data_IF_843590936312
#
_entry.id   IF_843590936312
#
_cell.length_a   1.000
_cell.length_b   1.000
_cell.length_c   1.000
_cell.angle_alpha   90.00
_cell.angle_beta   90.00
_cell.angle_gamma   90.00
#
_symmetry.space_group_name_H-M   'P 1'
#
loop_
_entity.id
_entity.type
_entity.pdbx_description
1 polymer ?
#
# COMPACT_ATOMS: atom_id res chain seq x y z
N UNK A 1 -12.36 2.18 23.84
CA UNK A 1 -12.04 2.19 25.38
C UNK A 1 -10.39 2.39 25.56
N UNK A 2 -9.82 3.42 26.51
CA UNK A 2 -8.08 3.63 27.17
C UNK A 2 -8.17 3.24 28.30
N UNK A 3 -6.71 2.80 28.58
CA UNK A 3 -6.05 2.41 30.01
C UNK A 3 -5.10 2.86 29.70
N UNK A 4 -4.89 3.76 30.53
CA UNK A 4 -3.37 4.20 31.29
C UNK A 4 -2.51 2.73 32.29
N UNK A 5 -1.24 2.47 31.48
CA UNK A 5 -0.47 1.79 32.62
C UNK A 5 0.76 2.11 32.62
N UNK A 6 1.62 1.48 33.74
CA UNK A 6 3.46 2.13 33.07
C UNK A 6 3.70 0.95 33.13
N UNK A 7 4.66 0.72 31.65
CA UNK A 7 5.15 -0.68 31.29
C UNK A 7 6.57 -0.07 31.29
N UNK A 8 7.56 -1.37 31.83
CA UNK A 8 9.00 -0.33 32.21
C UNK A 8 9.42 0.78 32.39
N UNK A 9 8.99 1.40 32.81
CA UNK A 9 9.22 2.84 33.67
C UNK A 9 8.44 3.82 32.85
N UNK A 10 8.31 3.34 31.82
CA UNK A 10 7.34 4.58 31.22
C UNK A 10 5.76 4.27 30.91
N UNK A 11 4.83 5.98 31.02
CA UNK A 11 3.99 5.71 30.79
C UNK A 11 3.65 5.46 29.47
N UNK A 12 2.34 4.41 29.87
CA UNK A 12 1.82 3.86 28.69
C UNK A 12 0.13 4.13 28.19
N UNK A 13 -0.28 4.01 27.44
CA UNK A 13 -1.79 4.49 26.94
C UNK A 13 -2.37 3.52 26.01
N UNK A 14 -2.85 2.46 26.36
CA UNK A 14 -3.63 1.61 25.49
C UNK A 14 -5.36 1.76 25.00
N UNK A 15 -5.38 1.80 23.93
CA UNK A 15 -6.18 2.46 22.90
C UNK A 15 -7.01 1.11 22.68
N UNK A 16 -8.17 0.49 23.13
CA UNK A 16 -8.95 -0.57 22.17
C UNK A 16 -9.61 0.08 21.47
N UNK A 17 -9.43 -0.62 20.54
CA UNK A 17 -10.83 0.00 19.47
C UNK A 17 -11.11 -1.09 18.59
N UNK A 18 -12.50 -1.06 18.03
CA UNK A 18 -13.74 -2.65 17.84
C UNK A 18 -14.29 -1.66 16.72
N UNK A 19 -13.59 -3.10 15.25
CA UNK A 19 -13.75 -2.09 14.17
C UNK A 19 -14.88 -3.60 13.80
N UNK A 20 -15.98 -2.87 13.13
CA UNK A 20 -17.13 -4.39 13.28
C UNK A 20 -17.04 -4.48 11.81
N UNK A 21 -16.63 -3.94 10.61
CA UNK A 21 -16.06 -3.93 9.42
C UNK A 21 -15.10 -4.87 9.38
N UNK A 22 -13.86 -5.30 10.03
CA UNK A 22 -13.52 -5.42 9.56
C UNK A 22 -13.71 -6.79 10.33
N UNK A 23 -14.33 -6.87 11.80
CA UNK A 23 -14.89 -8.37 12.25
C UNK A 23 -15.50 -9.24 11.35
N UNK A 24 -16.64 -8.70 10.48
CA UNK A 24 -17.19 -9.32 9.41
C UNK A 24 -16.28 -9.81 8.29
N UNK A 25 -15.28 -9.39 8.11
CA UNK A 25 -14.45 -9.73 6.73
C UNK A 25 -13.46 -10.48 7.33
N UNK A 26 -13.15 -10.32 8.80
CA UNK A 26 -11.95 -12.18 9.75
C UNK A 26 -13.06 -13.22 9.54
N UNK A 27 -14.25 -13.28 9.74
CA UNK A 27 -15.57 -13.49 10.12
C UNK A 27 -15.64 -14.68 8.81
N UNK A 28 -15.78 -13.46 7.37
CA UNK A 28 -16.25 -14.28 6.33
C UNK A 28 -14.84 -14.72 5.74
N UNK A 29 -14.11 -14.71 5.79
CA UNK A 29 -12.58 -14.86 5.37
C UNK A 29 -11.93 -16.08 5.90
N UNK A 30 -12.36 -16.57 7.14
CA UNK A 30 -12.18 -17.45 7.88
C UNK A 30 -13.23 -18.88 7.68
N UNK A 31 -14.10 -18.60 7.45
CA UNK A 31 -15.36 -19.53 7.25
C UNK A 31 -14.95 -20.07 5.68
N UNK A 32 -14.72 -19.51 4.88
CA UNK A 32 -13.91 -19.25 3.54
C UNK A 32 -13.00 -20.44 3.90
N UNK A 33 -11.18 -20.01 4.45
CA UNK A 33 -10.16 -20.87 4.78
C UNK A 33 -10.68 -22.03 5.12
N UNK A 34 -11.69 -22.14 6.51
CA UNK A 34 -12.21 -23.54 6.80
C UNK A 34 -13.18 -24.25 6.13
N UNK A 35 -13.54 -23.93 4.63
CA UNK A 35 -14.19 -24.66 3.59
C UNK A 35 -12.87 -25.42 2.83
N UNK A 36 -12.16 -24.65 2.39
CA UNK A 36 -11.25 -24.90 1.41
C UNK A 36 -9.96 -26.04 2.41
N UNK A 37 -10.13 -25.31 3.49
CA UNK A 37 -9.13 -26.72 4.23
C UNK A 37 -9.74 -28.14 4.62
N UNK A 38 -11.56 -28.05 4.97
CA UNK A 38 -11.53 -29.37 4.78
C UNK A 38 -11.88 -30.10 3.40
N UNK A 39 -11.93 -29.14 2.01
CA UNK A 39 -11.85 -29.93 0.81
C UNK A 39 -10.12 -30.62 0.89
N UNK A 40 -9.39 -29.80 0.94
CA UNK A 40 -7.71 -30.32 1.17
C UNK A 40 -7.67 -31.63 2.09
N UNK A 41 -8.00 -31.64 2.72
CA UNK A 41 -8.13 -32.85 4.24
C UNK A 41 -8.60 -33.72 3.45
N UNK A 42 -9.63 -33.76 3.17
CA UNK A 42 -10.22 -34.86 2.34
C UNK A 42 -9.77 -35.80 0.88
N UNK A 43 -8.91 -34.71 0.57
CA UNK A 43 -7.96 -34.75 -1.11
C UNK A 43 -6.74 -35.35 -0.19
N UNK A 44 -6.44 -35.19 1.29
CA UNK A 44 -5.25 -35.77 1.72
C UNK A 44 -4.28 -34.90 2.03
N UNK A 45 -4.56 -33.51 1.42
CA UNK A 45 -3.19 -32.68 1.34
C UNK A 45 -2.95 -31.89 2.72
N UNK A 46 -1.99 -31.11 2.87
CA UNK A 46 -1.97 -30.81 4.36
C UNK A 46 -2.20 -29.39 4.80
N UNK A 47 -3.02 -29.07 5.86
CA UNK A 47 -3.23 -27.80 5.94
C UNK A 47 -2.14 -26.51 6.34
N UNK A 48 -2.69 -25.05 6.37
CA UNK A 48 -2.03 -24.21 7.53
C UNK A 48 -1.83 -24.69 8.92
N UNK A 49 -0.78 -24.01 9.35
CA UNK A 49 -0.95 -24.38 10.94
C UNK A 49 -1.83 -24.15 11.23
N UNK A 50 -2.64 -22.97 11.32
CA UNK A 50 -2.93 -21.85 11.50
C UNK A 50 -4.80 -22.62 11.77
N UNK A 51 -4.92 -23.56 10.77
CA UNK A 51 -6.57 -23.66 10.98
C UNK A 51 -6.92 -24.73 11.63
N UNK A 52 -5.61 -25.99 12.19
CA UNK A 52 -5.84 -26.67 12.80
C UNK A 52 -6.13 -27.05 14.38
N UNK A 53 -6.74 -25.87 14.65
CA UNK A 53 -7.27 -25.21 15.98
C UNK A 53 -8.89 -25.50 15.97
N UNK A 54 -9.28 -25.22 14.47
CA UNK A 54 -10.26 -25.46 14.28
C UNK A 54 -11.07 -26.52 13.76
N UNK A 55 -10.50 -26.83 13.30
CA UNK A 55 -10.96 -28.76 13.02
C UNK A 55 -10.63 -30.01 13.77
N UNK A 56 -11.50 -30.65 14.44
CA UNK A 56 -11.45 -31.47 14.82
C UNK A 56 -12.24 -33.08 14.10
N UNK A 57 -11.22 -34.21 14.30
CA UNK A 57 -11.36 -35.73 13.79
C UNK A 57 -12.55 -36.41 14.93
N UNK A 58 -13.77 -36.20 14.08
CA UNK A 58 -14.91 -37.22 14.38
C UNK A 58 -15.11 -38.37 13.71
N UNK A 59 -14.84 -39.79 14.12
CA UNK A 59 -14.70 -40.78 13.83
C UNK A 59 -13.87 -41.04 12.50
N UNK A 60 -12.86 -40.19 12.51
CA UNK A 60 -11.82 -40.46 11.68
C UNK A 60 -12.39 -39.01 10.47
N UNK A 61 -13.24 -38.73 10.52
CA UNK A 61 -13.72 -37.76 9.38
C UNK A 61 -13.38 -36.30 9.84
N UNK A 62 -12.52 -35.44 9.46
CA UNK A 62 -12.61 -34.11 10.12
C UNK A 62 -13.72 -33.26 9.93
N UNK A 63 -13.96 -32.56 11.14
CA UNK A 63 -15.09 -31.31 10.93
C UNK A 63 -14.99 -29.92 11.57
N UNK A 64 -15.68 -29.21 11.11
CA UNK A 64 -15.28 -27.65 11.85
C UNK A 64 -15.44 -28.07 13.60
N UNK A 65 -14.65 -27.31 14.56
CA UNK A 65 -15.18 -27.04 15.81
C UNK A 65 -15.11 -25.89 16.16
N UNK A 66 -17.05 -25.57 15.40
CA UNK A 66 -17.42 -24.33 15.90
C UNK A 66 -16.87 -23.81 17.40
N UNK A 67 -16.95 -24.32 18.41
CA UNK A 67 -16.77 -23.69 19.96
C UNK A 67 -15.43 -22.99 19.65
N UNK A 68 -14.66 -23.83 19.15
CA UNK A 68 -13.35 -22.87 18.98
C UNK A 68 -12.98 -21.73 17.73
N UNK A 69 -14.56 -21.75 16.73
CA UNK A 69 -14.51 -21.05 15.98
C UNK A 69 -15.14 -19.87 17.11
N UNK A 70 -15.75 -19.69 17.50
CA UNK A 70 -17.00 -18.91 18.46
C UNK A 70 -15.74 -18.26 19.63
N UNK A 71 -15.29 -19.26 20.25
CA UNK A 71 -13.95 -18.27 21.06
C UNK A 71 -13.17 -17.48 20.48
N UNK A 72 -12.56 -17.74 18.93
CA UNK A 72 -11.90 -16.86 18.39
C UNK A 72 -12.88 -15.51 17.60
N UNK A 73 -13.76 -16.10 17.82
CA UNK A 73 -14.56 -14.71 16.64
C UNK A 73 -15.04 -13.36 18.07
N UNK A 74 -14.64 -13.74 19.42
CA UNK A 74 -15.10 -12.63 20.28
C UNK A 74 -14.36 -11.85 20.62
N UNK A 75 -12.92 -12.19 19.61
CA UNK A 75 -11.58 -11.12 19.56
C UNK A 75 -11.68 -10.52 17.75
N UNK A 76 -12.01 -11.03 17.51
CA UNK A 76 -12.41 -10.39 15.67
C UNK A 76 -12.61 -9.17 15.91
N UNK A 77 -11.45 -8.33 15.14
CA UNK A 77 -12.04 -7.06 15.35
C UNK A 77 -11.55 -6.20 16.04
N UNK A 78 -10.94 -6.71 17.02
CA UNK A 78 -10.89 -6.18 17.80
C UNK A 78 -8.71 -5.61 18.28
N UNK A 79 -8.01 -4.68 18.20
CA UNK A 79 -7.17 -4.62 18.30
C UNK A 79 -6.78 -3.19 19.37
N UNK A 80 -5.52 -3.06 19.94
CA UNK A 80 -4.90 -2.46 20.57
C UNK A 80 -3.78 -1.40 19.94
N UNK A 81 -3.90 -0.17 19.98
CA UNK A 81 -2.67 0.45 19.76
C UNK A 81 -2.25 0.97 21.11
N UNK A 82 -0.75 0.79 21.09
CA UNK A 82 -0.49 1.08 22.59
C UNK A 82 0.49 2.06 22.08
N UNK A 83 0.92 3.42 23.30
CA UNK A 83 1.35 4.36 22.21
C UNK A 83 1.52 5.21 23.97
N UNK A 84 2.85 6.14 24.30
CA UNK A 84 3.89 6.75 24.96
C UNK A 84 3.32 8.49 24.66
N UNK A 85 2.35 8.49 23.42
CA UNK A 85 2.28 10.03 23.15
C UNK A 85 0.95 10.62 23.63
N UNK A 86 1.11 12.22 24.02
CA UNK A 86 0.31 13.14 24.47
C UNK A 86 -0.89 12.84 23.00
N UNK A 87 -0.34 12.49 22.46
CA UNK A 87 -1.81 12.27 20.80
C UNK A 87 -3.37 12.44 21.61
N UNK A 88 -4.06 13.04 20.95
CA UNK A 88 -5.93 12.46 21.42
C UNK A 88 -5.84 11.02 20.66
N UNK A 89 -6.88 10.32 21.16
CA UNK A 89 -7.15 9.24 20.63
C UNK A 89 -7.61 9.02 19.18
N UNK A 90 -8.03 9.82 18.33
CA UNK A 90 -8.54 9.67 17.32
C UNK A 90 -7.11 10.22 16.55
N UNK A 91 -6.45 11.15 17.39
CA UNK A 91 -5.00 11.26 16.02
C UNK A 91 -3.90 10.45 16.27
N UNK A 92 -4.24 9.38 17.32
CA UNK A 92 -3.31 8.54 17.32
C UNK A 92 -3.40 7.53 16.20
N UNK A 93 -4.91 6.87 16.70
CA UNK A 93 -5.71 6.00 15.90
C UNK A 93 -5.16 6.28 14.09
N UNK A 94 -5.61 7.37 13.73
CA UNK A 94 -5.37 8.26 12.55
C UNK A 94 -3.98 8.15 11.98
N UNK A 95 -2.81 8.74 13.15
CA UNK A 95 -1.52 8.07 12.96
C UNK A 95 -0.92 6.40 12.72
N UNK A 96 -1.84 5.79 13.16
CA UNK A 96 -1.42 4.22 13.60
C UNK A 96 -1.60 4.17 12.33
N UNK A 97 -3.22 4.32 11.54
CA UNK A 97 -3.44 3.99 10.21
C UNK A 97 -2.52 4.61 8.69
N UNK A 98 -2.18 5.75 9.18
CA UNK A 98 -1.29 6.54 8.45
C UNK A 98 -0.08 5.65 7.74
N UNK A 99 0.44 4.64 9.04
CA UNK A 99 1.43 3.52 8.33
C UNK A 99 1.39 3.09 6.95
N UNK A 100 -0.04 3.00 6.33
CA UNK A 100 -0.51 2.40 5.26
C UNK A 100 0.48 3.22 4.39
N UNK A 101 0.79 4.56 4.31
CA UNK A 101 1.68 5.85 3.85
C UNK A 101 2.76 4.93 3.58
N UNK A 102 3.78 4.84 4.67
CA UNK A 102 4.80 3.57 4.25
C UNK A 102 4.83 2.47 3.60
N UNK A 103 3.94 1.71 3.78
CA UNK A 103 3.87 0.54 3.03
C UNK A 103 3.58 1.06 1.59
N UNK A 104 2.76 1.34 1.01
CA UNK A 104 2.07 2.25 -0.17
C UNK A 104 3.79 3.14 -0.99
N UNK A 105 4.42 3.85 0.28
CA UNK A 105 6.08 3.85 -0.58
C UNK A 105 6.96 3.11 -0.96
N UNK A 106 7.07 2.13 -0.22
CA UNK A 106 7.41 1.11 -0.39
C UNK A 106 7.24 0.43 -1.39
N UNK A 107 5.84 0.13 -1.58
CA UNK A 107 5.48 -0.79 -3.13
C UNK A 107 5.63 -0.05 -3.93
N UNK A 108 5.26 1.51 -3.81
CA UNK A 108 6.06 2.33 -4.99
C UNK A 108 7.51 2.25 -5.72
N UNK A 109 8.28 2.38 -4.90
CA UNK A 109 10.07 2.32 -4.57
C UNK A 109 10.19 1.24 -5.69
N UNK A 110 9.38 0.01 -4.69
CA UNK A 110 9.69 -1.70 -5.96
C UNK A 110 9.36 -1.57 -6.87
N UNK A 111 8.05 -1.08 -7.59
CA UNK A 111 7.20 -1.34 -8.89
C UNK A 111 7.44 -0.01 -9.52
N UNK A 112 7.26 1.28 -9.53
CA UNK A 112 7.36 2.41 -10.30
C UNK A 112 8.97 3.01 -10.34
N UNK A 113 9.84 2.66 -9.52
CA UNK A 113 11.55 2.98 -9.18
C UNK A 113 12.26 1.68 -9.28
N UNK A 114 11.36 0.46 -9.48
CA UNK A 114 12.86 -0.62 -9.26
C UNK A 114 13.59 -0.31 -8.58
N UNK A 115 13.46 0.30 -7.43
CA UNK A 115 14.80 0.02 -6.09
C UNK A 115 15.36 -1.53 -5.83
N UNK A 116 14.48 -2.44 -6.73
CA UNK A 116 14.95 -3.76 -6.68
C UNK A 116 14.96 -4.59 -8.13
N UNK A 117 15.48 -5.47 -8.40
CA UNK A 117 16.90 -5.97 -7.98
C UNK A 117 17.99 -4.75 -7.85
N UNK A 118 18.78 -5.38 -6.91
CA UNK A 118 20.16 -3.72 -6.59
C UNK A 118 21.05 -4.98 -7.37
N UNK A 119 21.25 -4.47 -8.38
CA UNK A 119 22.62 -5.43 -9.37
C UNK A 119 24.09 -5.07 -8.49
N UNK A 120 23.96 -4.08 -7.87
CA UNK A 120 24.89 -3.60 -7.40
C UNK A 120 25.91 -4.34 -5.79
N UNK A 121 27.36 -5.12 -5.98
CA UNK A 121 27.72 -5.06 -5.10
C UNK A 121 28.79 -4.28 -4.00
N UNK A 122 29.41 -3.12 -5.09
CA UNK A 122 29.81 -1.61 -3.99
C UNK A 122 28.81 -1.57 -3.30
N UNK A 123 29.06 -0.92 -2.10
CA UNK A 123 28.45 -0.53 -0.86
C UNK A 123 27.74 1.31 -1.23
N UNK A 124 29.08 1.92 -1.95
CA UNK A 124 28.85 3.07 -2.75
C UNK A 124 27.66 3.21 -3.75
N UNK A 125 27.67 2.22 -4.97
CA UNK A 125 27.28 2.12 -5.60
C UNK A 125 25.55 2.02 -4.99
N UNK A 126 25.44 1.03 -3.83
CA UNK A 126 23.85 0.51 -3.34
C UNK A 126 23.58 1.46 -3.00
N UNK A 127 24.10 2.39 -2.10
CA UNK A 127 24.12 3.94 -1.56
C UNK A 127 23.47 5.05 -2.38
N UNK A 128 24.30 5.39 -3.38
CA UNK A 128 24.05 6.01 -5.04
C UNK A 128 22.73 5.79 -5.47
N UNK A 129 22.79 4.49 -5.87
CA UNK A 129 21.53 3.78 -6.43
C UNK A 129 19.66 3.79 -5.22
N UNK A 130 20.24 3.62 -4.25
CA UNK A 130 18.72 4.48 -3.21
C UNK A 130 18.58 5.55 -3.32
N UNK A 131 19.58 6.53 -3.39
CA UNK A 131 19.72 7.75 -3.34
C UNK A 131 18.80 8.62 -4.10
N UNK A 132 18.88 8.08 -6.02
CA UNK A 132 18.11 8.21 -6.85
C UNK A 132 17.01 7.30 -6.79
N UNK A 133 16.73 6.73 -6.27
CA UNK A 133 15.67 5.92 -6.22
C UNK A 133 14.39 6.88 -5.27
N UNK A 134 15.22 7.21 -3.92
CA UNK A 134 14.43 8.20 -3.07
C UNK A 134 13.76 9.19 -3.71
N UNK A 135 15.09 10.20 -4.38
CA UNK A 135 14.83 11.06 -5.05
C UNK A 135 13.86 11.24 -5.91
N UNK A 136 13.50 10.23 -6.97
CA UNK A 136 12.64 9.58 -7.81
C UNK A 136 11.15 9.56 -7.02
N UNK A 137 11.06 9.03 -6.03
CA UNK A 137 10.20 8.82 -5.13
C UNK A 137 9.27 10.17 -4.58
N UNK A 138 10.37 11.07 -4.38
CA UNK A 138 9.91 12.32 -3.89
C UNK A 138 9.05 13.07 -5.05
N UNK A 139 9.63 13.18 -6.26
CA UNK A 139 9.49 13.53 -7.31
C UNK A 139 8.24 13.30 -7.70
N UNK A 140 7.60 12.05 -7.25
CA UNK A 140 6.37 11.31 -7.88
C UNK A 140 5.79 11.77 -6.92
N UNK A 141 5.84 11.84 -5.85
CA UNK A 141 4.92 12.30 -4.34
C UNK A 141 4.53 13.73 -4.51
N UNK A 142 5.55 14.70 -4.95
CA UNK A 142 5.08 15.93 -5.36
C UNK A 142 4.06 15.89 -6.39
N UNK A 143 4.26 15.62 -7.66
CA UNK A 143 3.64 15.01 -8.76
C UNK A 143 1.72 14.80 -7.81
N UNK A 144 2.18 13.84 -6.79
CA UNK A 144 0.68 13.29 -6.57
C UNK A 144 0.26 14.18 -6.01
N UNK A 145 1.11 15.17 -5.07
CA UNK A 145 -0.03 16.74 -4.66
C UNK A 145 -0.38 17.19 -5.41
N UNK A 146 0.37 17.91 -6.46
CA UNK A 146 0.09 18.70 -7.40
C UNK A 146 -1.23 17.99 -8.05
N UNK A 147 -1.45 17.11 -8.64
CA UNK A 147 -2.39 16.94 -9.19
C UNK A 147 -3.58 16.70 -8.35
N UNK A 148 -3.75 16.17 -6.77
CA UNK A 148 -4.85 16.34 -6.47
C UNK A 148 -5.31 17.91 -5.70
N UNK A 149 -4.28 18.68 -5.97
CA UNK A 149 -4.81 20.27 -5.52
C UNK A 149 -5.52 20.41 -7.25
N UNK A 150 -4.68 20.34 -8.45
CA UNK A 150 -6.00 20.19 -9.58
C UNK A 150 -6.91 19.21 -9.58
N UNK A 151 -7.74 18.57 -8.80
CA UNK A 151 -8.64 18.11 -8.66
C UNK A 151 -8.55 16.49 -9.61
N UNK A 152 -7.88 16.40 -9.81
CA UNK A 152 -7.27 15.10 -10.64
C UNK A 152 -7.13 13.78 -9.96
N UNK A 153 -8.20 12.72 -9.85
CA UNK A 153 -8.07 12.04 -9.00
C UNK A 153 -7.03 10.68 -10.13
N UNK A 154 -5.50 10.91 -10.11
CA UNK A 154 -5.15 10.07 -10.90
C UNK A 154 -3.78 9.61 -10.18
N UNK A 155 -3.05 8.15 -10.28
CA UNK A 155 -1.71 7.93 -10.01
C UNK A 155 -0.60 8.57 -10.61
N UNK A 156 0.39 9.40 -9.91
CA UNK A 156 2.02 9.95 -10.66
C UNK A 156 2.08 8.93 -11.74
N UNK A 157 2.02 7.90 -11.79
CA UNK A 157 3.05 6.75 -12.85
C UNK A 157 1.80 6.28 -14.02
N UNK A 158 0.54 6.67 -13.69
CA UNK A 158 -0.26 6.74 -14.95
C UNK A 158 0.28 8.24 -15.60
N UNK A 159 -0.25 9.44 -14.76
CA UNK A 159 0.39 10.56 -15.46
C UNK A 159 1.50 10.94 -16.29
N UNK A 160 2.33 10.15 -15.69
CA UNK A 160 3.84 10.17 -16.50
C UNK A 160 3.87 9.17 -17.64
N UNK A 161 2.88 8.20 -17.62
CA UNK A 161 2.58 7.51 -18.85
C UNK A 161 1.80 8.12 -20.22
N UNK A 162 1.29 8.93 -19.31
CA UNK A 162 0.11 9.90 -20.57
C UNK A 162 1.13 11.12 -20.78
N UNK A 163 1.92 11.47 -20.01
CA UNK A 163 2.71 12.40 -20.97
C UNK A 163 4.21 11.91 -21.71
N UNK A 164 4.40 10.49 -20.98
CA UNK A 164 5.19 10.10 -22.23
C UNK A 164 4.71 9.95 -23.99
N UNK A 165 3.22 9.94 -23.96
CA UNK A 165 2.63 9.80 -25.35
C UNK A 165 3.33 11.20 -26.13
N UNK A 166 3.45 12.07 -25.13
CA UNK A 166 3.76 14.00 -26.03
C UNK A 166 5.64 13.72 -26.74
N UNK A 167 5.45 13.57 -28.01
CA UNK A 167 6.52 13.92 -28.67
C UNK A 167 6.67 15.49 -29.26
N UNK A 168 7.77 15.95 -29.27
CA UNK A 168 8.09 16.92 -30.39
C UNK A 168 8.61 16.58 -31.28
N UNK A 169 8.47 17.51 -33.09
CA UNK A 169 8.75 16.80 -33.85
C UNK A 169 9.73 18.21 -34.51
N UNK A 170 11.03 17.80 -34.33
CA UNK A 170 12.64 18.96 -34.93
C UNK A 170 12.31 18.71 -36.47
N UNK A 171 12.22 19.65 -37.68
CA UNK A 171 12.21 19.51 -38.92
C UNK A 171 13.43 20.48 -38.79
N UNK A 172 15.00 19.91 -39.65
CA UNK A 172 15.89 20.79 -39.84
C UNK A 172 16.09 20.53 -41.21
N UNK A 173 15.64 21.60 -42.04
CA UNK A 173 16.41 21.63 -43.74
C UNK A 173 17.80 21.42 -43.92
N UNK A 174 17.78 20.69 -44.83
CA UNK A 174 19.27 20.09 -45.04
C UNK A 174 19.85 21.56 -45.99
N UNK A 175 19.58 22.47 -46.75
CA UNK A 175 19.90 23.11 -47.34
C UNK A 175 20.42 24.69 -46.55
N UNK A 176 19.58 25.03 -45.84
CA UNK A 176 19.60 26.46 -45.32
C UNK A 176 19.86 26.18 -43.70
N UNK A 177 19.85 24.62 -43.36
CA UNK A 177 20.32 24.40 -41.65
C UNK A 177 19.38 25.36 -40.86
N UNK A 178 17.97 25.22 -41.16
CA UNK A 178 17.12 26.07 -40.37
C UNK A 178 16.55 25.13 -39.73
N UNK A 179 15.70 25.20 -38.14
CA UNK A 179 15.40 24.15 -37.69
C UNK A 179 14.07 24.82 -37.09
N UNK A 180 13.01 23.90 -37.29
CA UNK A 180 11.31 23.97 -36.73
C UNK A 180 11.41 22.90 -35.97
N UNK A 181 10.60 23.57 -34.62
CA UNK A 181 10.94 22.32 -33.70
C UNK A 181 9.06 22.67 -33.24
N UNK A 182 7.81 21.40 -33.83
CA UNK A 182 6.28 20.94 -33.54
C UNK A 182 6.24 20.47 -32.50
N UNK A 183 5.04 21.05 -31.51
CA UNK A 183 5.09 19.96 -30.42
C UNK A 183 3.21 19.20 -30.99
N UNK A 184 3.04 17.87 -30.53
CA UNK A 184 1.93 17.38 -31.27
C UNK A 184 0.94 18.17 -30.24
N UNK A 185 -0.03 18.45 -30.73
CA UNK A 185 -1.40 19.26 -29.61
C UNK A 185 -1.89 18.24 -28.57
N UNK A 186 -2.02 18.76 -27.71
CA UNK A 186 -1.90 17.84 -26.18
C UNK A 186 -3.68 17.58 -26.51
N UNK A 187 -4.01 16.27 -25.74
CA UNK A 187 -5.19 15.76 -25.59
C UNK A 187 -5.64 16.60 -24.08
N UNK A 188 -7.18 16.65 -24.35
CA UNK A 188 -7.51 17.06 -22.65
C UNK A 188 -7.32 17.02 -21.73
N UNK A 189 -6.66 15.55 -21.15
CA UNK A 189 -6.40 14.95 -20.37
C UNK A 189 -4.91 15.44 -20.35
N UNK A 190 -3.90 15.47 -21.14
CA UNK A 190 -2.58 15.79 -21.05
C UNK A 190 -2.66 17.56 -20.59
N UNK A 191 -3.17 18.04 -21.15
CA UNK A 191 -3.74 19.45 -21.14
C UNK A 191 -3.89 19.86 -19.62
N UNK A 192 -4.78 19.11 -19.08
CA UNK A 192 -5.39 19.09 -17.33
C UNK A 192 -3.97 18.55 -16.76
N UNK A 193 -2.98 18.02 -16.60
CA UNK A 193 -2.09 17.57 -16.10
C UNK A 193 -1.21 18.58 -16.34
N UNK A 194 -0.94 19.24 -17.67
CA UNK A 194 0.49 20.04 -17.68
C UNK A 194 -0.16 21.12 -16.47
N UNK A 195 -1.08 21.83 -17.06
CA UNK A 195 -2.24 23.10 -15.87
C UNK A 195 -1.88 22.44 -14.56
N UNK A 196 -1.86 21.73 -14.22
CA UNK A 196 -2.14 20.37 -12.42
C UNK A 196 -0.48 20.60 -12.35
N UNK A 197 0.58 20.07 -13.02
CA UNK A 197 1.70 20.74 -12.90
C UNK A 197 2.48 22.02 -12.77
N UNK A 198 1.89 22.93 -13.12
CA UNK A 198 2.08 24.02 -13.94
C UNK A 198 3.28 24.18 -14.53
N UNK A 199 3.20 23.25 -15.46
CA UNK A 199 4.18 23.17 -16.52
C UNK A 199 3.66 23.93 -18.10
N UNK A 200 2.92 24.34 -17.82
CA UNK A 200 2.31 25.44 -18.84
C UNK A 200 2.55 27.02 -18.45
N UNK A 201 3.65 27.70 -18.69
CA UNK A 201 3.95 29.16 -18.60
C UNK A 201 3.89 29.94 -19.89
#
# INVERSE_FOLDING_TARGET
REIKREWADLPVRMIICQDKSLRQQIQQNRYYELKEALEKLEKGVRIKKGLRKYIKKVNGTPKIDYKAVEESETFDGVYIVITNTDYSKEKVIKKYFDKDIIEKSFESLKSTLSIQPVRHWLLRRVKAHVFICYLGYLHLSWMGMLLEKGGISMSPAKALQELETIYSIKLTDKKTHMSTERTVPLTEKQEAIYKALNLLS
#
